data_IF_442476060693
#
_entry.id   IF_442476060693
#
_cell.length_a   1.000
_cell.length_b   1.000
_cell.length_c   1.000
_cell.angle_alpha   90.00
_cell.angle_beta   90.00
_cell.angle_gamma   90.00
#
_symmetry.space_group_name_H-M   'P 1'
#
loop_
_entity.id
_entity.type
_entity.pdbx_description
1 polymer ?
#
# COMPACT_ATOMS: atom_id res chain seq x y z
N UNK A 1 4.91 47.53 -22.03
CA UNK A 1 3.68 46.03 -21.88
C UNK A 1 3.85 45.03 -21.49
N UNK A 2 3.87 44.77 -20.23
CA UNK A 2 4.93 43.81 -19.91
C UNK A 2 3.56 42.28 -19.76
N UNK A 3 3.99 40.96 -20.11
CA UNK A 3 3.51 39.90 -20.21
C UNK A 3 4.05 39.38 -19.33
N UNK A 4 4.04 40.10 -18.11
CA UNK A 4 3.89 38.42 -16.67
C UNK A 4 2.35 38.73 -16.15
N UNK A 5 1.36 37.51 -17.00
CA UNK A 5 0.85 37.21 -16.29
C UNK A 5 0.96 35.94 -15.40
N UNK A 6 0.23 35.95 -14.17
CA UNK A 6 0.20 34.65 -13.15
C UNK A 6 0.24 33.58 -13.44
N UNK A 7 1.34 32.47 -13.83
CA UNK A 7 1.47 31.21 -13.67
C UNK A 7 0.45 30.51 -13.86
N UNK A 8 -0.40 30.10 -14.27
CA UNK A 8 -1.49 29.24 -13.99
C UNK A 8 -0.76 27.69 -13.30
N UNK A 9 0.15 27.65 -12.17
CA UNK A 9 0.53 26.74 -11.38
C UNK A 9 -1.12 25.46 -11.36
N UNK A 10 -1.16 24.72 -12.05
CA UNK A 10 -2.21 23.35 -12.29
C UNK A 10 -1.46 23.03 -10.33
N UNK A 11 -2.65 23.25 -9.56
CA UNK A 11 -2.77 22.17 -8.54
C UNK A 11 -2.95 21.08 -8.43
N UNK A 12 -1.53 20.14 -9.08
CA UNK A 12 -1.54 18.74 -9.24
C UNK A 12 -2.33 17.69 -7.98
N UNK A 13 -3.42 17.58 -7.86
CA UNK A 13 -3.86 16.77 -7.08
C UNK A 13 -3.83 15.41 -7.11
N UNK A 14 -2.66 14.79 -6.62
CA UNK A 14 -2.26 13.25 -7.38
C UNK A 14 -3.98 12.58 -6.71
N UNK A 15 -4.12 11.75 -7.48
CA UNK A 15 -5.76 10.96 -7.22
C UNK A 15 -4.94 9.97 -6.69
N UNK A 16 -5.21 9.13 -5.17
CA UNK A 16 -4.25 8.27 -4.26
C UNK A 16 -5.82 7.46 -3.96
N UNK A 17 -5.26 5.76 -4.05
CA UNK A 17 -6.61 4.87 -3.68
C UNK A 17 -5.56 4.13 -2.54
N UNK A 18 -5.84 3.31 -1.09
CA UNK A 18 -5.30 3.01 -0.64
C UNK A 18 -6.26 1.55 -0.24
N UNK A 19 -5.93 0.08 -0.99
CA UNK A 19 -6.62 -0.64 -0.86
C UNK A 19 -6.30 -2.36 0.31
N UNK A 20 -6.99 -2.10 1.17
CA UNK A 20 -6.26 -2.59 2.44
C UNK A 20 -6.89 -3.49 3.16
N UNK A 21 -6.05 -4.86 2.91
CA UNK A 21 -7.09 -6.00 3.64
C UNK A 21 -6.59 -5.88 5.38
N UNK A 22 -7.71 -5.81 6.53
CA UNK A 22 -6.86 -5.71 7.54
C UNK A 22 -7.91 -6.70 8.68
N UNK A 23 -7.33 -7.60 9.38
CA UNK A 23 -7.92 -8.52 10.31
C UNK A 23 -8.09 -8.87 10.98
N UNK A 24 -7.11 -9.41 12.14
CA UNK A 24 -6.62 -9.50 13.15
C UNK A 24 -5.86 -7.88 14.05
N UNK A 25 -6.89 -7.50 15.10
CA UNK A 25 -5.88 -6.29 15.76
C UNK A 25 -6.00 -4.85 14.93
N UNK A 26 -6.32 -5.12 13.51
CA UNK A 26 -6.24 -3.41 13.11
C UNK A 26 -4.68 -2.87 12.47
N UNK A 27 -3.76 -3.93 12.55
CA UNK A 27 -2.55 -3.54 12.24
C UNK A 27 -2.47 -2.84 11.01
N UNK A 28 -2.63 -3.77 9.91
CA UNK A 28 -2.38 -3.50 8.74
C UNK A 28 -3.27 -1.84 8.36
N UNK A 29 -4.32 -1.75 8.88
CA UNK A 29 -4.83 -0.77 8.78
C UNK A 29 -5.16 0.42 9.61
N UNK A 30 -3.95 0.61 10.79
CA UNK A 30 -3.58 1.67 10.98
C UNK A 30 -2.19 2.11 9.87
N UNK A 31 -1.52 1.11 9.35
CA UNK A 31 -0.44 1.68 8.62
C UNK A 31 -1.18 2.52 7.53
N UNK A 32 -2.00 1.77 6.89
CA UNK A 32 -2.81 2.09 5.75
C UNK A 32 -3.44 3.78 6.27
N UNK A 33 -3.66 3.88 6.86
CA UNK A 33 -4.46 5.17 7.23
C UNK A 33 -3.21 6.17 7.42
N UNK A 34 -2.32 6.01 8.19
CA UNK A 34 -1.24 6.76 8.40
C UNK A 34 -0.72 7.28 7.19
N UNK A 35 -0.44 6.05 5.95
CA UNK A 35 0.04 6.55 4.62
C UNK A 35 -1.02 7.05 3.85
N UNK A 36 -2.38 7.08 4.29
CA UNK A 36 -3.26 7.87 3.39
C UNK A 36 -3.17 9.25 3.80
N UNK A 37 -2.98 9.40 5.75
CA UNK A 37 -2.92 11.26 5.57
C UNK A 37 -1.66 11.80 4.82
N UNK A 38 -0.61 11.20 4.15
CA UNK A 38 0.70 11.60 3.92
C UNK A 38 0.17 11.78 1.55
N UNK A 39 -0.79 10.44 1.83
CA UNK A 39 -0.84 10.15 0.09
C UNK A 39 -2.14 11.52 -0.24
N UNK A 40 -2.92 12.11 0.62
CA UNK A 40 -4.44 12.40 0.36
C UNK A 40 -5.24 11.21 0.15
N UNK A 41 -5.26 10.19 0.59
CA UNK A 41 -5.68 8.86 0.07
C UNK A 41 -7.11 8.29 0.51
N UNK A 42 -7.86 7.98 0.29
CA UNK A 42 -9.23 7.20 0.81
C UNK A 42 -8.45 5.35 0.86
N UNK A 43 -9.02 4.67 1.84
CA UNK A 43 -8.77 3.40 2.64
C UNK A 43 -9.99 2.87 2.26
N UNK A 44 -9.98 1.94 1.33
CA UNK A 44 -11.16 0.79 1.32
C UNK A 44 -10.49 -0.60 1.25
N UNK A 45 -11.43 -1.42 1.52
CA UNK A 45 -11.64 -2.67 1.44
C UNK A 45 -11.59 -3.46 -0.31
N UNK A 46 -11.00 -4.60 -0.25
CA UNK A 46 -11.22 -5.14 -2.20
C UNK A 46 -12.12 -5.71 -2.54
N UNK A 47 -13.27 -5.90 -1.58
CA UNK A 47 -14.64 -5.89 -1.87
C UNK A 47 -15.20 -5.00 -2.45
N UNK A 48 -14.61 -3.58 -2.14
CA UNK A 48 -15.53 -2.27 -2.15
C UNK A 48 -14.55 -1.24 -3.44
N UNK A 49 -14.13 -2.69 -4.09
CA UNK A 49 -13.06 -2.01 -5.45
C UNK A 49 -13.77 -2.45 -6.18
N UNK A 50 -14.00 -1.71 -7.43
CA UNK A 50 -14.83 -2.06 -9.34
C UNK A 50 -13.18 -1.74 -9.79
N UNK A 51 -12.38 -2.89 -10.10
CA UNK A 51 -11.12 -3.39 -10.63
C UNK A 51 -11.19 -2.32 -12.45
N UNK A 52 -12.23 -1.88 -12.91
CA UNK A 52 -11.99 -1.21 -13.97
C UNK A 52 -11.92 0.51 -13.60
N UNK A 53 -12.32 0.37 -12.48
CA UNK A 53 -12.05 2.01 -12.07
C UNK A 53 -10.97 2.35 -11.76
N UNK A 54 -10.25 1.71 -11.32
CA UNK A 54 -8.58 2.16 -11.09
C UNK A 54 -7.73 3.27 -11.58
N UNK A 55 -8.06 2.87 -13.28
CA UNK A 55 -7.54 3.88 -14.21
C UNK A 55 -7.68 5.21 -13.91
N UNK A 56 -8.61 5.48 -12.99
CA UNK A 56 -9.02 6.64 -12.40
C UNK A 56 -7.75 7.43 -11.24
N UNK A 57 -7.17 6.65 -10.78
CA UNK A 57 -5.97 6.90 -9.73
C UNK A 57 -4.71 7.13 -10.83
N UNK A 58 -3.83 7.71 -10.20
CA UNK A 58 -2.48 7.80 -10.08
C UNK A 58 -1.80 7.51 -9.73
N UNK A 59 -2.25 6.91 -8.27
CA UNK A 59 -1.39 5.83 -7.43
C UNK A 59 -2.42 5.26 -6.68
N UNK A 60 -2.03 3.40 -6.54
CA UNK A 60 -2.42 2.69 -5.30
C UNK A 60 -1.93 1.73 -4.92
N UNK A 61 -2.11 1.97 -3.68
CA UNK A 61 -1.67 1.08 -2.59
C UNK A 61 -2.67 -0.24 -2.00
N UNK A 62 -1.52 -1.30 -2.34
CA UNK A 62 -2.05 -2.17 -2.05
C UNK A 62 -1.48 -3.10 -0.54
N UNK A 63 -2.30 -3.34 0.41
CA UNK A 63 -1.52 -3.72 1.83
C UNK A 63 -2.55 -4.82 2.15
N UNK A 64 -1.72 -5.67 3.22
CA UNK A 64 -2.41 -7.15 3.74
C UNK A 64 -1.49 -7.27 5.29
N UNK A 65 -1.97 -7.89 6.18
CA UNK A 65 -1.56 -8.58 6.49
C UNK A 65 -0.67 -10.07 6.42
N UNK A 66 0.20 -10.42 6.91
CA UNK A 66 1.44 -11.98 6.39
C UNK A 66 0.36 -12.98 7.35
N UNK A 67 -0.10 -13.73 6.48
CA UNK A 67 -0.98 -15.17 7.25
C UNK A 67 -0.50 -16.12 6.78
N UNK A 68 0.24 -17.01 7.59
CA UNK A 68 0.76 -18.62 6.95
C UNK A 68 1.29 -18.35 5.67
N UNK A 69 2.26 -17.51 5.89
CA UNK A 69 3.21 -17.32 5.03
C UNK A 69 2.98 -16.46 3.81
N UNK A 70 1.64 -16.70 3.81
CA UNK A 70 1.12 -15.59 2.36
C UNK A 70 0.12 -14.35 2.45
N UNK A 71 -0.38 -13.36 2.16
CA UNK A 71 -0.83 -12.29 1.71
C UNK A 71 -2.28 -12.74 2.02
N UNK A 72 -3.51 -12.11 2.12
CA UNK A 72 -4.59 -12.38 2.30
C UNK A 72 -5.29 -13.31 1.37
N UNK A 73 -6.24 -13.68 1.24
CA UNK A 73 -6.93 -14.51 0.13
C UNK A 73 -7.88 -13.10 -1.07
N UNK A 74 -8.23 -12.02 0.11
CA UNK A 74 -9.25 -11.21 -0.67
C UNK A 74 -8.35 -10.52 -1.60
N UNK A 75 -7.23 -9.74 -1.19
CA UNK A 75 -6.29 -9.21 -1.80
C UNK A 75 -5.88 -9.88 -3.53
N UNK A 76 -5.11 -10.78 -2.86
CA UNK A 76 -4.86 -12.20 -3.92
C UNK A 76 -6.03 -12.11 -5.05
N UNK A 77 -6.91 -12.53 -4.98
CA UNK A 77 -8.58 -12.97 -5.78
C UNK A 77 -8.62 -11.14 -6.63
N UNK A 78 -8.57 -10.09 -5.69
CA UNK A 78 -8.59 -8.84 -6.49
C UNK A 78 -7.90 -8.27 -7.33
N UNK A 79 -6.62 -8.87 -7.32
CA UNK A 79 -5.42 -8.51 -8.08
C UNK A 79 -5.30 -9.33 -9.13
N UNK A 80 -6.12 -10.57 -8.96
CA UNK A 80 -6.01 -11.68 -10.17
C UNK A 80 -7.42 -11.43 -10.91
N UNK A 81 -8.48 -10.69 -11.04
CA UNK A 81 -9.60 -9.76 -11.48
C UNK A 81 -8.67 -8.75 -12.04
N UNK A 82 -8.17 -7.87 -11.93
CA UNK A 82 -7.61 -6.52 -12.79
C UNK A 82 -7.37 -6.47 -13.73
N UNK A 83 -7.93 -5.72 -14.64
CA UNK A 83 -7.32 -5.21 -16.34
C UNK A 83 -5.80 -5.19 -16.43
N UNK A 84 -5.42 -5.28 -17.24
CA UNK A 84 -4.09 -5.07 -18.19
C UNK A 84 -4.27 -3.42 -17.72
N UNK A 85 -3.59 -2.67 -16.93
CA UNK A 85 -3.49 -1.44 -17.15
C UNK A 85 -2.48 -1.13 -17.68
N UNK A 86 -2.17 0.09 -18.12
CA UNK A 86 -0.97 1.03 -18.53
C UNK A 86 -0.25 1.68 -17.80
N UNK A 87 0.72 1.65 -16.95
CA UNK A 87 1.49 2.11 -16.06
C UNK A 87 1.20 3.01 -15.04
N UNK A 88 -0.21 2.60 -14.74
CA UNK A 88 -0.73 3.12 -13.67
C UNK A 88 0.49 2.58 -11.93
N UNK A 89 0.46 3.82 -11.63
CA UNK A 89 1.73 3.47 -9.94
C UNK A 89 1.37 2.87 -8.76
N UNK A 90 1.79 2.04 -8.44
CA UNK A 90 1.65 1.07 -7.19
C UNK A 90 2.69 0.79 -6.46
N UNK A 91 2.01 0.46 -5.16
CA UNK A 91 3.21 0.85 -4.04
C UNK A 91 1.77 -0.74 -3.23
N UNK A 92 3.37 -1.61 -2.36
CA UNK A 92 2.67 -3.12 -1.56
C UNK A 92 2.95 -2.37 -0.05
N UNK A 93 2.42 -2.96 1.02
CA UNK A 93 2.92 -2.51 2.05
C UNK A 93 1.98 -4.10 2.66
N UNK A 94 2.76 -4.31 3.83
CA UNK A 94 3.04 -5.86 4.38
C UNK A 94 2.90 -5.47 6.51
N UNK A 95 2.01 -5.99 6.63
CA UNK A 95 2.52 -6.30 8.45
C UNK A 95 2.20 -8.01 8.34
N UNK A 96 3.41 -8.06 9.17
CA UNK A 96 3.63 -9.50 9.69
C UNK A 96 3.60 -9.42 11.22
N UNK A 97 3.32 -10.48 12.31
CA UNK A 97 3.10 -11.14 13.53
C UNK A 97 4.73 -12.08 13.67
N UNK A 98 4.71 -12.50 13.17
CA UNK A 98 6.18 -13.16 13.48
C UNK A 98 7.23 -12.35 12.26
N UNK A 99 8.10 -12.29 13.43
CA UNK A 99 9.43 -11.16 12.19
C UNK A 99 10.10 -12.15 11.36
N UNK A 100 10.43 -10.58 10.42
CA UNK A 100 11.03 -11.04 9.28
C UNK A 100 11.58 -12.05 8.85
N UNK A 101 11.74 -13.09 8.46
CA UNK A 101 12.80 -14.07 7.83
C UNK A 101 13.74 -13.44 7.01
N UNK A 102 14.64 -13.23 7.64
CA UNK A 102 15.34 -12.20 6.55
C UNK A 102 15.52 -12.77 4.97
N UNK A 103 15.46 -13.83 4.46
CA UNK A 103 15.59 -14.65 2.79
C UNK A 103 14.23 -14.76 2.31
N UNK A 104 12.88 -14.30 3.05
CA UNK A 104 11.72 -14.19 2.21
C UNK A 104 10.57 -12.74 2.50
N UNK A 105 11.11 -12.37 1.31
CA UNK A 105 10.14 -11.39 0.93
C UNK A 105 9.08 -11.46 0.58
N UNK A 106 8.03 -11.48 1.25
CA UNK A 106 6.42 -11.56 0.71
C UNK A 106 5.96 -10.85 0.05
N UNK A 107 6.54 -9.72 -0.29
CA UNK A 107 6.03 -8.70 -0.81
C UNK A 107 6.15 -8.97 -3.00
N UNK A 108 7.39 -9.50 -3.07
CA UNK A 108 8.06 -10.48 -4.58
C UNK A 108 6.44 -10.79 -5.27
N UNK A 109 5.57 -11.90 -4.61
CA UNK A 109 4.43 -12.59 -5.68
C UNK A 109 3.62 -11.38 -5.59
N UNK A 110 3.66 -10.50 -4.80
CA UNK A 110 1.80 -9.54 -5.35
C UNK A 110 2.79 -8.18 -5.95
N UNK A 111 4.10 -8.42 -6.36
CA UNK A 111 4.39 -7.24 -7.03
C UNK A 111 4.52 -7.30 -8.28
N UNK A 112 4.94 -8.86 -8.54
CA UNK A 112 5.45 -8.94 -10.00
C UNK A 112 3.43 -9.67 -10.59
N UNK A 113 3.41 -10.02 -9.36
CA UNK A 113 1.44 -9.89 -10.10
C UNK A 113 0.96 -9.17 -10.41
N UNK A 114 1.53 -7.59 -9.93
CA UNK A 114 0.86 -6.18 -9.98
C UNK A 114 1.81 -6.03 -11.25
N UNK A 115 2.74 -5.69 -11.69
CA UNK A 115 3.91 -5.73 -12.73
C UNK A 115 3.68 -6.33 -13.71
N UNK A 116 2.90 -7.79 -13.76
CA UNK A 116 2.29 -8.46 -15.17
C UNK A 116 0.87 -8.09 -15.70
N UNK A 117 0.47 -7.33 -14.81
CA UNK A 117 -0.98 -6.50 -14.84
C UNK A 117 -0.93 -5.08 -15.36
N UNK A 118 0.57 -4.47 -15.46
CA UNK A 118 1.02 -4.01 -16.11
C UNK A 118 1.22 -2.02 -14.98
N UNK A 119 1.22 -2.77 -13.73
CA UNK A 119 1.53 -1.37 -12.88
C UNK A 119 2.95 -1.08 -12.86
N UNK A 120 3.01 -0.07 -12.13
CA UNK A 120 4.21 0.51 -12.21
C UNK A 120 4.87 0.47 -10.69
N UNK A 121 5.24 -0.47 -10.20
CA UNK A 121 5.45 -1.05 -8.55
C UNK A 121 7.11 0.16 -8.05
N UNK A 122 6.52 1.48 -7.50
CA UNK A 122 7.42 1.92 -7.07
C UNK A 122 8.05 1.65 -5.66
N UNK A 123 7.84 0.64 -5.00
CA UNK A 123 8.63 -0.06 -3.71
C UNK A 123 7.55 -0.71 -3.17
N UNK A 124 7.70 -1.54 -1.52
CA UNK A 124 7.20 -2.25 -0.83
C UNK A 124 7.88 -1.59 0.28
N UNK A 125 6.35 -1.83 1.39
CA UNK A 125 6.89 -1.54 2.75
C UNK A 125 6.48 -2.64 3.95
N UNK A 126 7.12 -3.28 4.66
CA UNK A 126 7.26 -3.95 5.73
C UNK A 126 7.17 -3.40 7.15
N UNK A 127 6.36 -4.13 8.04
CA UNK A 127 6.73 -3.73 9.39
C UNK A 127 5.89 -4.86 10.42
N UNK A 128 6.21 -4.86 11.83
CA UNK A 128 5.61 -5.78 12.62
C UNK A 128 4.62 -5.41 13.11
N UNK A 129 3.46 -6.23 13.09
CA UNK A 129 2.25 -6.03 13.51
C UNK A 129 1.97 -7.08 14.85
N UNK A 130 1.05 -7.12 15.71
CA UNK A 130 1.02 -7.48 17.11
C UNK A 130 0.15 -9.07 16.55
N UNK A 131 0.47 -10.32 16.85
CA UNK A 131 -0.35 -11.44 16.29
C UNK A 131 -0.50 -12.42 17.48
N UNK A 132 -1.45 -12.94 17.58
CA UNK A 132 -1.95 -14.11 18.30
C UNK A 132 -2.48 -15.28 17.65
N UNK A 133 -2.35 -15.32 16.08
CA UNK A 133 -2.41 -16.59 15.34
C UNK A 133 -1.65 -17.77 15.68
N UNK A 134 -2.28 -18.98 15.94
CA UNK A 134 -1.80 -20.20 16.40
C UNK A 134 -1.22 -20.05 17.41
N UNK A 135 -0.03 -20.71 17.81
CA UNK A 135 0.36 -20.83 18.77
C UNK A 135 1.01 -19.80 19.68
N UNK A 136 0.71 -18.63 18.72
CA UNK A 136 1.15 -17.46 20.30
C UNK A 136 -0.25 -16.44 20.95
N UNK A 137 -1.51 -16.99 20.18
CA UNK A 137 -2.64 -17.08 21.37
C UNK A 137 -2.41 -17.55 22.83
N UNK A 138 -1.67 -18.53 23.46
CA UNK A 138 -1.83 -19.32 24.22
C UNK A 138 -0.72 -18.36 25.24
N UNK A 139 0.28 -17.59 24.27
CA UNK A 139 1.21 -16.99 25.23
C UNK A 139 0.94 -15.38 25.05
N UNK A 140 -0.15 -14.84 24.76
CA UNK A 140 -0.77 -13.71 24.77
C UNK A 140 -0.47 -12.50 23.79
N UNK A 141 0.34 -13.73 22.54
CA UNK A 141 0.39 -12.53 21.22
C UNK A 141 1.70 -12.84 21.57
N UNK A 142 2.25 -11.83 20.23
CA UNK A 142 3.88 -11.61 19.86
C UNK A 142 3.39 -10.05 19.40
N UNK A 143 4.70 -9.42 19.68
CA UNK A 143 4.81 -8.02 19.30
C UNK A 143 3.54 -7.08 20.04
N UNK A 144 3.32 -7.17 20.99
CA UNK A 144 2.74 -6.23 22.15
C UNK A 144 2.52 -4.92 21.59
N UNK A 145 1.78 -3.98 21.06
CA UNK A 145 1.98 -2.19 21.02
C UNK A 145 2.84 -2.17 19.39
N UNK A 146 2.48 -2.97 18.57
CA UNK A 146 3.10 -3.37 17.61
C UNK A 146 1.85 -3.04 16.41
N UNK A 147 1.75 -1.93 14.95
CA UNK A 147 2.54 -1.25 15.07
C UNK A 147 2.98 -0.20 16.22
N UNK A 148 3.82 0.68 15.86
CA UNK A 148 3.94 1.55 17.49
C UNK A 148 4.46 2.81 16.34
N UNK A 149 4.56 3.85 17.31
CA UNK A 149 4.87 5.30 16.72
C UNK A 149 5.64 5.41 15.54
N UNK A 150 6.93 4.45 15.80
CA UNK A 150 8.26 4.91 14.91
C UNK A 150 7.58 3.60 13.92
N UNK A 151 7.36 2.69 14.00
CA UNK A 151 6.58 2.15 12.49
C UNK A 151 5.74 2.76 11.55
N UNK A 152 4.89 3.74 12.14
CA UNK A 152 4.09 4.52 11.95
C UNK A 152 4.60 5.95 10.99
N UNK A 153 5.39 6.33 11.98
CA UNK A 153 6.19 7.18 11.26
C UNK A 153 7.43 6.57 10.01
N UNK A 154 7.84 5.70 9.95
CA UNK A 154 8.44 4.74 8.81
C UNK A 154 7.58 4.78 7.41
N UNK A 155 6.01 4.64 7.89
CA UNK A 155 4.84 3.86 7.01
C UNK A 155 5.07 5.47 6.57
N UNK A 156 4.71 6.70 7.04
CA UNK A 156 4.48 7.86 6.57
C UNK A 156 5.62 8.50 5.63
N UNK A 157 6.89 8.06 6.17
CA UNK A 157 8.55 8.27 5.66
C UNK A 157 8.60 7.59 4.15
N UNK A 158 7.72 6.64 3.80
CA UNK A 158 7.78 5.37 2.85
C UNK A 158 7.21 6.24 1.82
N UNK A 159 5.66 6.66 2.47
CA UNK A 159 4.76 7.46 1.68
C UNK A 159 4.86 8.82 0.87
N UNK A 160 5.47 9.35 2.11
CA UNK A 160 6.13 10.81 1.20
C UNK A 160 7.31 10.26 -0.10
N UNK A 161 7.87 9.41 0.19
CA UNK A 161 9.09 8.95 -1.16
C UNK A 161 8.17 8.36 -2.20
N UNK A 162 7.66 7.57 -2.17
CA UNK A 162 6.51 7.23 -2.68
C UNK A 162 5.50 8.72 -3.79
N UNK A 163 5.02 9.55 -2.91
CA UNK A 163 4.75 10.87 -3.25
C UNK A 163 5.66 11.63 -4.44
N UNK A 164 6.46 11.66 -3.81
CA UNK A 164 7.57 12.46 -4.76
C UNK A 164 8.18 11.69 -5.96
N UNK A 165 8.31 10.04 -5.86
CA UNK A 165 8.57 9.40 -7.05
C UNK A 165 7.65 9.63 -8.37
N UNK A 166 5.95 9.63 -7.82
CA UNK A 166 4.93 9.92 -8.70
C UNK A 166 4.83 11.44 -9.05
N UNK A 167 5.27 12.21 -7.94
CA UNK A 167 5.47 13.85 -9.09
C UNK A 167 6.65 14.09 -9.63
N UNK A 168 7.47 13.56 -9.50
CA UNK A 168 8.75 14.13 -10.86
C UNK A 168 9.00 13.12 -11.45
N UNK A 169 7.89 11.92 -11.96
CA UNK A 169 7.67 11.27 -13.14
C UNK A 169 6.88 12.14 -13.91
N UNK A 170 7.21 12.00 -15.20
CA UNK A 170 6.15 12.50 -16.22
C UNK A 170 5.32 11.57 -16.44
N UNK A 171 3.72 12.32 -16.41
CA UNK A 171 3.05 11.62 -17.01
C UNK A 171 2.65 11.02 -18.33
N UNK A 172 2.46 9.48 -18.17
CA UNK A 172 2.54 8.49 -19.47
C UNK A 172 1.80 9.47 -20.44
N UNK A 173 2.06 9.59 -21.59
CA UNK A 173 1.13 10.25 -22.80
C UNK A 173 0.54 9.66 -23.42
#
# INVERSE_FOLDING_TARGET
MDPSGPGFQRSWSMKSLIICVSTSHGNTRRVADRMAEVLDAEVVEPESVDPENLCQYDLVGFGSGIYYMSVDTRLRKLIRRLPHVDGIRAFTFLTSGAGQIPLLDYSKPVRNQLASKGFKVLGSFTCRGFDTVGPFGFIGGINRGRPNDHDLEHAAAFAARVRIRVAGSPAAS
#
